data_IF_208839590899
#
_entry.id   IF_208839590899
#
_cell.length_a   1.000
_cell.length_b   1.000
_cell.length_c   1.000
_cell.angle_alpha   90.00
_cell.angle_beta   90.00
_cell.angle_gamma   90.00
#
_symmetry.space_group_name_H-M   'P 1'
#
loop_
_entity.id
_entity.type
_entity.pdbx_description
1 polymer ?
#
# COMPACT_ATOMS: atom_id res chain seq x y z
N UNK A 1 -11.28 29.38 -2.95
CA UNK A 1 -10.69 29.76 -4.59
C UNK A 1 -9.83 28.06 -5.37
N UNK A 2 -9.62 27.88 -6.26
CA UNK A 2 -9.23 26.96 -6.57
C UNK A 2 -7.84 27.30 -7.25
N UNK A 3 -6.64 26.45 -6.50
CA UNK A 3 -5.30 27.04 -6.94
C UNK A 3 -4.54 25.72 -7.60
N UNK A 4 -4.97 24.60 -8.15
CA UNK A 4 -5.08 24.02 -8.92
C UNK A 4 -6.15 22.93 -9.37
N UNK A 5 -5.50 22.65 -10.93
CA UNK A 5 -6.77 21.65 -11.33
C UNK A 5 -5.94 21.23 -12.87
N UNK A 6 -6.15 19.91 -12.45
CA UNK A 6 -5.81 19.14 -13.45
C UNK A 6 -7.04 17.84 -13.96
N UNK A 7 -6.94 18.20 -15.26
CA UNK A 7 -8.31 17.66 -15.73
C UNK A 7 -7.61 16.47 -17.32
N UNK A 8 -8.20 15.04 -17.07
CA UNK A 8 -8.16 14.30 -18.20
C UNK A 8 -6.57 13.98 -17.98
N UNK A 9 -6.14 13.59 -17.06
CA UNK A 9 -4.15 14.04 -17.20
C UNK A 9 -4.43 12.02 -18.22
N UNK A 10 -3.12 11.82 -18.32
CA UNK A 10 -2.56 10.26 -18.64
C UNK A 10 -1.05 10.89 -18.98
N UNK A 11 -0.77 10.22 -18.00
CA UNK A 11 0.90 10.08 -18.34
C UNK A 11 1.16 8.59 -18.43
N UNK A 12 2.35 8.07 -19.49
CA UNK A 12 2.73 7.11 -19.85
C UNK A 12 4.42 7.17 -19.75
N UNK A 13 4.73 6.30 -19.19
CA UNK A 13 6.77 6.23 -19.48
C UNK A 13 7.10 4.68 -20.13
N UNK A 14 7.66 4.85 -21.28
CA UNK A 14 7.86 3.37 -21.64
C UNK A 14 6.73 2.18 -21.94
N UNK A 15 5.82 3.23 -22.56
CA UNK A 15 4.58 2.55 -22.95
C UNK A 15 3.62 1.59 -21.67
N UNK A 16 4.20 2.17 -20.70
CA UNK A 16 3.35 1.74 -19.26
C UNK A 16 2.17 3.08 -18.94
N UNK A 17 0.79 2.95 -18.45
CA UNK A 17 0.28 4.14 -17.86
C UNK A 17 0.81 3.88 -16.12
N UNK A 18 1.47 5.29 -16.03
CA UNK A 18 1.44 5.55 -14.67
C UNK A 18 0.77 6.18 -13.70
N UNK A 19 0.10 7.31 -14.98
CA UNK A 19 -1.14 7.90 -13.88
C UNK A 19 -2.48 8.43 -14.99
N UNK A 20 -3.56 8.16 -14.35
CA UNK A 20 -4.32 8.65 -14.88
C UNK A 20 -5.45 9.31 -13.98
N UNK A 21 -5.92 10.54 -14.15
CA UNK A 21 -6.35 11.59 -13.31
C UNK A 21 -7.66 12.14 -14.00
N UNK A 22 -8.55 12.06 -14.00
CA UNK A 22 -9.78 12.45 -15.00
C UNK A 22 -9.91 13.94 -14.48
N UNK A 23 -10.17 13.95 -13.20
CA UNK A 23 -9.91 15.68 -12.43
C UNK A 23 -9.42 15.28 -10.83
N UNK A 24 -8.19 16.09 -10.71
CA UNK A 24 -8.28 16.56 -9.53
C UNK A 24 -8.24 18.00 -9.24
N UNK A 25 -8.88 18.67 -8.45
CA UNK A 25 -8.86 20.02 -7.70
C UNK A 25 -8.75 20.22 -6.06
N UNK A 26 -7.56 21.29 -6.01
CA UNK A 26 -7.70 21.29 -5.10
C UNK A 26 -7.36 23.17 -4.57
N UNK A 27 -7.85 23.44 -3.66
CA UNK A 27 -8.30 24.61 -3.09
C UNK A 27 -7.50 25.40 -1.89
N UNK A 28 -7.50 27.12 -2.41
CA UNK A 28 -6.44 27.45 -1.63
C UNK A 28 -6.70 27.17 0.31
N UNK A 29 -5.78 27.09 1.23
CA UNK A 29 -5.29 26.58 2.19
C UNK A 29 -5.61 24.95 2.36
N UNK A 30 -6.02 24.20 1.47
CA UNK A 30 -5.75 22.97 2.03
C UNK A 30 -4.63 22.18 2.31
N UNK A 31 -5.03 21.08 3.02
CA UNK A 31 -3.66 20.34 3.85
C UNK A 31 -3.73 19.02 2.74
N UNK A 32 -3.03 18.77 1.93
CA UNK A 32 -2.91 17.27 0.92
C UNK A 32 -1.90 16.31 1.44
N UNK A 33 -2.05 15.64 1.62
CA UNK A 33 -1.37 14.45 1.75
C UNK A 33 -1.17 13.50 0.23
N UNK A 34 0.19 13.39 -0.30
CA UNK A 34 0.38 12.33 -1.45
C UNK A 34 0.81 10.97 -0.54
N UNK A 35 -0.08 10.19 -0.87
CA UNK A 35 0.14 8.43 -0.46
C UNK A 35 0.35 7.79 -1.86
N UNK A 36 1.31 6.28 -1.46
CA UNK A 36 1.00 5.46 -2.19
C UNK A 36 2.55 4.48 -2.75
N UNK A 37 3.09 3.31 -3.07
CA UNK A 37 3.81 2.65 -2.69
C UNK A 37 4.58 3.04 -3.45
N UNK A 38 6.00 2.70 -3.21
CA UNK A 38 7.11 3.49 -3.75
C UNK A 38 7.49 2.98 -5.58
N UNK A 39 7.48 3.42 -6.71
CA UNK A 39 7.44 3.74 -7.65
C UNK A 39 6.22 4.00 -8.30
N UNK A 40 4.85 4.25 -7.64
CA UNK A 40 3.55 4.66 -8.54
C UNK A 40 3.31 5.66 -8.92
N UNK A 41 4.22 6.55 -8.78
CA UNK A 41 4.45 7.96 -9.17
C UNK A 41 4.26 9.29 -8.96
N UNK A 42 3.99 9.31 -7.39
CA UNK A 42 3.98 10.04 -6.58
C UNK A 42 5.33 11.82 -7.18
N UNK A 43 6.59 11.25 -7.05
CA UNK A 43 7.48 12.16 -7.67
C UNK A 43 6.77 12.19 -9.12
N UNK A 44 6.65 11.90 -10.05
CA UNK A 44 6.11 12.43 -11.52
C UNK A 44 4.99 12.97 -10.73
N UNK A 45 4.23 13.08 -10.32
CA UNK A 45 2.69 13.60 -10.25
C UNK A 45 3.02 15.48 -9.73
N UNK A 46 4.10 15.29 -8.67
CA UNK A 46 5.06 16.34 -8.27
C UNK A 46 5.08 17.50 -9.15
N UNK A 47 5.87 16.59 -10.07
CA UNK A 47 7.26 17.09 -11.40
C UNK A 47 6.01 18.04 -12.36
N UNK A 48 4.84 17.62 -12.84
CA UNK A 48 3.64 17.87 -13.31
C UNK A 48 3.62 18.86 -12.65
N UNK A 49 3.01 19.15 -11.70
CA UNK A 49 2.30 20.15 -11.09
C UNK A 49 3.18 21.34 -11.14
N UNK A 50 4.70 21.11 -10.43
CA UNK A 50 5.54 22.29 -11.22
C UNK A 50 6.07 22.21 -12.51
N UNK A 51 5.68 22.31 -13.31
CA UNK A 51 5.73 22.27 -15.07
C UNK A 51 7.16 21.59 -15.24
N UNK A 52 7.91 20.48 -14.72
CA UNK A 52 9.21 20.20 -14.87
C UNK A 52 9.05 19.04 -15.88
N UNK A 53 8.07 18.45 -15.76
CA UNK A 53 7.79 17.13 -16.59
C UNK A 53 6.22 17.65 -17.54
N UNK A 54 6.54 18.01 -18.82
CA UNK A 54 5.37 18.13 -19.87
C UNK A 54 4.60 17.36 -20.42
N UNK A 55 5.49 16.33 -20.48
CA UNK A 55 4.84 14.69 -21.49
C UNK A 55 3.65 14.18 -21.03
N UNK A 56 2.92 15.32 -21.39
CA UNK A 56 1.45 14.08 -20.77
C UNK A 56 0.18 14.71 -21.32
N UNK A 57 -0.32 14.08 -21.69
CA UNK A 57 -2.10 14.62 -22.23
C UNK A 57 -3.13 15.26 -20.91
N UNK A 58 -3.76 15.98 -21.49
CA UNK A 58 -4.74 16.38 -20.44
C UNK A 58 -4.13 17.89 -20.58
N UNK A 59 -4.84 18.76 -19.06
CA UNK A 59 -4.39 20.13 -18.97
C UNK A 59 -4.05 20.37 -16.98
N UNK A 60 -3.16 20.53 -17.31
CA UNK A 60 -2.64 21.25 -15.74
C UNK A 60 -2.79 22.68 -15.78
N UNK A 61 -3.94 23.41 -14.72
CA UNK A 61 -4.34 24.83 -14.30
C UNK A 61 -3.28 24.86 -13.22
N UNK A 62 -2.90 25.38 -13.18
CA UNK A 62 -2.08 26.40 -11.40
C UNK A 62 -2.84 28.09 -11.50
N UNK A 63 -2.88 28.54 -10.11
CA UNK A 63 -3.31 29.63 -9.73
C UNK A 63 -2.68 29.93 -8.40
N UNK A 64 -1.44 30.44 -9.21
CA UNK A 64 -0.59 31.12 -8.07
C UNK A 64 1.34 30.76 -8.13
N UNK A 65 1.64 31.49 -7.46
CA UNK A 65 3.05 30.72 -7.23
C UNK A 65 2.97 29.59 -6.41
N UNK A 66 4.40 28.54 -6.98
CA UNK A 66 4.75 26.94 -5.95
C UNK A 66 5.90 27.32 -5.84
N UNK A 67 6.36 27.01 -4.39
CA UNK A 67 7.57 26.77 -3.84
C UNK A 67 7.44 25.33 -3.80
N UNK A 68 8.82 24.43 -4.14
CA UNK A 68 8.70 23.33 -3.93
C UNK A 68 10.29 22.66 -3.42
N UNK A 69 10.18 21.75 -2.37
CA UNK A 69 11.33 21.21 -1.25
C UNK A 69 11.50 20.16 -1.97
N UNK A 70 12.47 19.52 -2.67
CA UNK A 70 12.74 18.41 -3.36
C UNK A 70 13.22 17.35 -2.02
N UNK A 71 13.25 15.87 -1.81
CA UNK A 71 13.72 15.05 -1.56
C UNK A 71 15.45 15.10 -1.59
N UNK A 72 16.41 15.71 -0.41
CA UNK A 72 17.62 15.70 -0.11
C UNK A 72 17.89 14.12 -0.76
N UNK A 73 18.55 13.75 -1.13
CA UNK A 73 18.77 12.29 -1.67
C UNK A 73 20.55 12.38 -1.47
N UNK A 74 21.51 13.11 -2.49
CA UNK A 74 22.94 12.96 -1.88
C UNK A 74 23.13 14.32 -1.23
N UNK A 75 24.12 13.59 -0.33
CA UNK A 75 24.94 14.76 0.40
C UNK A 75 26.38 15.19 0.14
N UNK A 76 26.41 15.31 -0.52
CA UNK A 76 28.03 16.24 -0.86
C UNK A 76 28.60 17.46 0.30
N UNK A 77 28.10 18.15 0.95
CA UNK A 77 28.73 19.01 1.54
C UNK A 77 27.26 19.05 2.93
N UNK A 78 27.98 19.21 4.28
CA UNK A 78 26.89 19.45 5.09
C UNK A 78 26.18 18.26 5.77
N UNK A 79 25.84 18.48 7.39
CA UNK A 79 24.63 17.27 6.88
C UNK A 79 23.11 17.90 6.48
N UNK A 80 22.62 16.27 6.24
CA UNK A 80 21.33 16.61 5.14
C UNK A 80 20.12 16.85 5.95
N UNK A 81 19.88 16.88 6.88
CA UNK A 81 19.22 17.84 8.10
C UNK A 81 19.51 19.38 8.05
N UNK A 82 20.43 19.62 8.11
CA UNK A 82 21.39 21.51 7.89
C UNK A 82 20.61 21.64 6.22
N UNK A 83 20.26 20.75 5.47
CA UNK A 83 20.47 21.67 4.09
C UNK A 83 18.67 21.07 3.75
N UNK A 84 18.26 20.07 4.75
CA UNK A 84 16.90 20.17 4.13
C UNK A 84 16.17 21.15 5.26
N UNK A 85 16.60 21.56 6.33
CA UNK A 85 16.06 22.78 7.30
C UNK A 85 16.39 24.27 6.55
N UNK A 86 17.54 24.47 5.69
CA UNK A 86 17.95 25.73 4.87
C UNK A 86 16.70 25.52 4.25
N UNK A 87 16.50 24.57 3.11
CA UNK A 87 15.56 24.71 2.06
C UNK A 87 13.94 24.61 2.26
N UNK A 88 13.66 24.51 3.56
CA UNK A 88 12.59 24.27 4.11
C UNK A 88 12.09 26.04 4.80
N UNK A 89 13.30 26.53 5.50
CA UNK A 89 13.06 28.25 5.80
C UNK A 89 13.05 28.88 4.26
N UNK A 90 13.59 28.68 3.36
CA UNK A 90 13.39 29.49 2.37
C UNK A 90 12.49 29.51 1.46
N UNK A 91 11.76 27.98 1.39
CA UNK A 91 10.49 28.00 0.82
C UNK A 91 9.48 28.70 1.99
N UNK A 92 9.21 28.24 3.11
CA UNK A 92 7.96 29.23 3.56
C UNK A 92 8.64 30.83 4.03
N UNK A 93 9.85 31.43 3.98
CA UNK A 93 9.85 32.92 3.69
C UNK A 93 9.59 33.43 2.15
N UNK A 94 9.60 32.66 1.05
CA UNK A 94 8.75 33.00 -0.17
C UNK A 94 7.29 32.99 0.14
N UNK A 95 6.34 32.66 0.77
CA UNK A 95 4.91 33.15 0.92
C UNK A 95 4.50 32.55 -0.15
N UNK A 96 4.56 31.26 -0.16
CA UNK A 96 3.80 30.92 -1.80
C UNK A 96 2.51 30.60 -1.89
N UNK A 97 1.68 30.32 -2.89
CA UNK A 97 0.12 29.86 -2.70
C UNK A 97 0.30 28.54 -2.61
N UNK A 98 1.40 27.95 -3.23
CA UNK A 98 1.27 26.17 -3.10
C UNK A 98 2.43 26.01 -2.35
N UNK A 99 2.42 25.49 -1.46
CA UNK A 99 4.02 24.83 -0.86
C UNK A 99 3.81 23.15 -0.94
N UNK A 100 4.97 23.09 -1.76
CA UNK A 100 4.95 21.22 -2.30
C UNK A 100 6.65 21.15 -1.40
N UNK A 101 5.87 19.83 -0.18
CA UNK A 101 7.25 19.22 0.25
C UNK A 101 7.27 17.36 0.13
N UNK A 102 8.44 17.40 -0.38
CA UNK A 102 8.67 15.68 -0.86
C UNK A 102 9.51 14.84 -0.17
N UNK A 103 9.24 14.05 1.13
CA UNK A 103 9.94 13.56 1.95
C UNK A 103 10.40 14.55 3.22
N UNK A 104 9.97 15.65 3.38
CA UNK A 104 10.47 16.57 4.37
C UNK A 104 11.07 16.16 5.54
N UNK A 105 10.56 15.23 6.04
CA UNK A 105 11.43 14.60 7.36
C UNK A 105 12.20 13.83 7.45
N UNK A 106 12.98 13.24 6.41
CA UNK A 106 13.84 11.97 5.97
C UNK A 106 15.27 12.24 6.63
N UNK A 107 15.42 13.44 6.40
CA UNK A 107 17.25 14.48 7.55
C UNK A 107 16.05 15.18 8.72
N UNK A 108 15.79 15.07 9.48
CA UNK A 108 15.24 16.04 10.16
C UNK A 108 15.40 15.29 11.65
N UNK A 109 15.52 15.92 12.73
CA UNK A 109 15.58 15.50 14.44
C UNK A 109 14.28 15.54 14.60
N UNK A 110 13.70 15.16 15.84
CA UNK A 110 12.56 15.13 16.35
C UNK A 110 11.88 17.06 16.66
N UNK A 111 13.43 17.55 17.35
CA UNK A 111 12.88 19.13 17.15
C UNK A 111 12.88 19.86 16.29
N UNK A 112 13.34 19.62 15.05
CA UNK A 112 13.08 20.04 13.53
C UNK A 112 11.74 19.65 12.80
N UNK A 113 11.62 18.37 13.35
CA UNK A 113 10.05 17.52 13.01
C UNK A 113 8.72 18.67 13.16
N UNK A 114 8.96 19.03 14.70
CA UNK A 114 7.91 19.92 15.67
C UNK A 114 8.10 21.13 15.12
N UNK A 115 9.04 21.89 14.49
CA UNK A 115 9.43 23.15 14.06
C UNK A 115 8.29 23.04 12.68
N UNK A 116 8.82 22.22 12.37
CA UNK A 116 7.82 22.14 10.36
C UNK A 116 6.80 21.81 11.31
N UNK A 117 6.16 20.74 11.72
CA UNK A 117 4.30 21.33 12.10
C UNK A 117 4.08 22.62 12.99
N UNK A 118 4.68 22.98 13.50
CA UNK A 118 4.67 24.89 13.96
C UNK A 118 4.16 25.37 12.57
N UNK A 119 5.28 25.16 11.80
CA UNK A 119 5.20 26.21 10.37
C UNK A 119 4.05 25.69 9.79
N UNK A 120 4.14 24.77 9.48
CA UNK A 120 2.75 24.48 8.63
C UNK A 120 1.33 24.53 8.94
N UNK A 121 1.03 24.65 10.32
CA UNK A 121 -0.07 25.06 10.75
C UNK A 121 -0.54 26.43 10.49
N UNK A 122 0.86 27.24 10.59
CA UNK A 122 0.73 28.55 10.62
C UNK A 122 0.30 29.23 9.15
N UNK A 123 0.97 28.22 8.39
CA UNK A 123 0.93 28.64 6.87
C UNK A 123 -0.30 28.95 6.01
N UNK A 124 -0.75 29.81 5.40
CA UNK A 124 -2.11 30.33 5.18
C UNK A 124 -2.21 29.85 3.72
N UNK A 125 -1.41 29.44 3.01
CA UNK A 125 -1.07 28.77 1.40
C UNK A 125 -1.55 27.29 1.70
N UNK A 126 -1.81 26.87 0.25
CA UNK A 126 -2.34 25.36 0.30
C UNK A 126 -0.99 24.37 0.45
N UNK A 127 -0.74 23.35 0.98
CA UNK A 127 0.28 22.80 1.40
C UNK A 127 0.19 21.27 0.26
N UNK A 128 0.92 20.66 -0.18
CA UNK A 128 1.24 19.22 -0.74
C UNK A 128 2.26 18.74 0.07
N UNK A 129 1.63 17.65 0.42
CA UNK A 129 2.85 17.01 1.06
C UNK A 129 2.76 15.52 1.05
N UNK A 130 4.21 14.63 0.38
CA UNK A 130 4.50 13.63 0.05
C UNK A 130 5.69 13.26 1.41
N UNK A 131 5.16 12.51 2.20
CA UNK A 131 5.83 11.82 3.43
C UNK A 131 5.22 10.36 3.87
N UNK A 132 6.13 9.44 4.42
CA UNK A 132 6.45 8.57 5.26
C UNK A 132 5.83 8.24 6.78
N UNK A 133 5.95 9.62 7.49
CA UNK A 133 5.62 9.60 8.38
C UNK A 133 4.55 10.10 8.73
N UNK A 134 4.24 8.96 9.37
CA UNK A 134 2.78 8.94 10.12
C UNK A 134 2.62 10.11 10.98
N UNK A 135 3.32 10.26 11.93
CA UNK A 135 2.93 11.49 12.97
C UNK A 135 2.90 12.78 12.31
N UNK A 136 3.63 12.85 11.04
CA UNK A 136 3.56 14.28 10.57
C UNK A 136 2.06 14.43 9.38
N UNK A 137 1.73 13.24 8.81
CA UNK A 137 0.78 13.13 8.19
C UNK A 137 -0.78 13.17 9.06
N UNK A 138 -0.64 12.65 10.51
CA UNK A 138 -1.80 12.69 11.24
C UNK A 138 -2.22 14.17 11.58
N UNK A 139 -0.78 14.56 12.30
CA UNK A 139 -1.23 15.89 12.47
C UNK A 139 -1.67 17.16 11.94
N UNK A 140 -1.24 17.37 10.32
CA UNK A 140 -1.13 18.15 9.39
C UNK A 140 -2.47 18.09 8.31
N UNK A 141 -2.95 16.81 7.86
CA UNK A 141 -3.42 16.22 6.53
C UNK A 141 -4.78 16.23 6.97
N UNK A 142 -5.60 16.99 5.99
CA UNK A 142 -6.47 17.08 5.96
C UNK A 142 -7.28 16.36 4.84
N UNK A 143 -6.81 16.14 4.33
CA UNK A 143 -7.42 15.38 2.41
C UNK A 143 -6.25 14.48 2.16
N UNK A 144 -6.42 13.54 1.66
CA UNK A 144 -5.35 12.21 1.38
C UNK A 144 -5.81 12.39 -0.50
N UNK A 145 -4.64 11.98 -1.26
CA UNK A 145 -4.74 11.78 -2.45
C UNK A 145 -3.80 10.61 -2.83
N UNK A 146 -4.56 9.45 -2.76
CA UNK A 146 -3.68 8.22 -3.19
C UNK A 146 -3.91 7.74 -4.17
N UNK A 147 -2.71 7.30 -4.85
CA UNK A 147 -2.36 6.42 -6.07
C UNK A 147 -2.17 5.38 -6.34
N UNK A 148 -3.16 4.52 -6.78
CA UNK A 148 -3.22 3.03 -6.92
C UNK A 148 -3.52 2.80 -8.43
N UNK A 149 -3.26 1.56 -8.60
CA UNK A 149 -3.25 1.09 -10.12
C UNK A 149 -3.27 2.36 -11.00
N UNK A 150 -2.32 3.23 -11.07
CA UNK A 150 -2.61 4.54 -12.18
C UNK A 150 -3.28 4.68 -12.04
N UNK A 151 -4.39 5.08 -11.31
CA UNK A 151 -5.10 5.78 -10.73
C UNK A 151 -5.30 6.74 -9.28
N UNK A 152 -5.83 7.77 -9.17
CA UNK A 152 -6.26 8.79 -8.05
C UNK A 152 -7.27 8.38 -7.40
N UNK A 153 -7.43 7.96 -6.54
CA UNK A 153 -8.33 8.71 -5.37
C UNK A 153 -8.24 9.66 -4.31
N UNK A 154 -9.03 10.24 -4.07
CA UNK A 154 -9.52 11.38 -3.08
C UNK A 154 -10.02 10.94 -1.43
N UNK A 155 -9.69 10.98 -0.74
CA UNK A 155 -10.68 10.96 0.73
C UNK A 155 -10.13 11.99 1.73
N UNK A 156 -11.33 12.44 2.09
CA UNK A 156 -11.02 13.11 2.99
C UNK A 156 -11.10 13.07 4.92
N UNK A 157 -10.25 13.71 4.88
CA UNK A 157 -9.61 13.18 6.84
C UNK A 157 -8.04 12.67 6.58
N UNK A 158 -7.73 12.45 7.96
CA UNK A 158 -6.34 12.16 8.86
C UNK A 158 -5.86 10.62 7.89
N UNK A 159 -4.45 10.37 7.83
CA UNK A 159 -3.84 9.41 7.68
C UNK A 159 -4.41 7.95 8.52
N UNK A 160 -4.80 8.68 9.94
CA UNK A 160 -5.30 6.81 10.57
C UNK A 160 -6.32 6.32 9.89
N UNK A 161 -7.63 7.76 9.79
CA UNK A 161 -8.43 7.68 9.28
C UNK A 161 -8.74 6.65 8.17
N UNK A 162 -7.89 7.23 6.99
CA UNK A 162 -7.70 6.64 5.65
C UNK A 162 -7.10 5.66 6.04
N UNK A 163 -5.71 4.75 6.65
CA UNK A 163 -5.77 3.51 7.09
C UNK A 163 -6.87 2.66 7.46
N UNK A 164 -7.50 3.11 7.94
CA UNK A 164 -8.38 2.34 8.92
C UNK A 164 -9.58 1.81 8.19
N UNK A 165 -9.72 3.05 7.01
CA UNK A 165 -11.03 2.67 5.61
C UNK A 165 -10.32 1.73 4.85
N UNK A 166 -9.19 1.57 5.09
CA UNK A 166 -8.54 0.57 3.94
C UNK A 166 -8.61 -0.84 4.42
N UNK A 167 -7.75 -0.85 5.66
CA UNK A 167 -7.91 -1.92 6.29
C UNK A 167 -9.35 -2.91 6.47
N UNK A 168 -10.20 -1.93 6.49
CA UNK A 168 -11.55 -2.57 6.86
C UNK A 168 -12.32 -2.85 4.75
N UNK A 169 -11.69 -2.44 4.18
CA UNK A 169 -12.45 -2.89 2.91
C UNK A 169 -11.51 -3.88 2.11
N UNK A 170 -10.37 -3.80 2.76
CA UNK A 170 -9.33 -5.06 3.08
C UNK A 170 -9.83 -6.69 2.98
N UNK A 171 -10.23 -6.36 4.73
CA UNK A 171 -10.86 -6.91 5.21
C UNK A 171 -12.39 -8.09 4.71
N UNK A 172 -12.56 -7.32 4.12
CA UNK A 172 -14.82 -7.61 3.37
C UNK A 172 -14.05 -7.93 2.49
N UNK A 173 -12.76 -7.80 1.47
CA UNK A 173 -12.21 -8.28 0.15
C UNK A 173 -12.04 -9.66 0.63
N UNK A 174 -11.21 -9.80 1.64
CA UNK A 174 -10.86 -11.49 1.79
C UNK A 174 -11.81 -12.64 2.35
N UNK A 175 -12.72 -11.97 3.35
CA UNK A 175 -14.05 -12.12 3.37
C UNK A 175 -15.01 -13.03 2.77
N UNK A 176 -14.99 -11.84 1.65
CA UNK A 176 -15.26 -12.64 0.35
C UNK A 176 -15.21 -13.45 -0.77
N UNK A 177 -13.79 -13.44 -0.99
CA UNK A 177 -13.11 -13.80 -1.40
C UNK A 177 -13.22 -15.73 -0.54
N UNK A 178 -12.54 -15.42 1.01
CA UNK A 178 -12.95 -17.03 1.58
C UNK A 178 -14.81 -17.14 1.30
N UNK A 179 -15.44 -16.86 1.60
CA UNK A 179 -17.22 -16.76 1.22
C UNK A 179 -17.19 -17.67 -0.51
N UNK A 180 -16.53 -17.16 -1.35
CA UNK A 180 -16.56 -17.33 -2.95
C UNK A 180 -16.08 -18.92 -2.71
N UNK A 181 -14.87 -19.21 -1.83
CA UNK A 181 -13.91 -19.97 -2.38
C UNK A 181 -14.75 -21.27 -1.74
N UNK A 182 -15.30 -21.39 -0.62
CA UNK A 182 -16.31 -22.13 0.16
C UNK A 182 -17.11 -22.59 -0.44
N UNK A 183 -18.11 -21.99 -1.63
CA UNK A 183 -19.31 -21.98 -1.99
C UNK A 183 -18.88 -22.74 -3.03
N UNK A 184 -17.75 -22.12 -4.32
CA UNK A 184 -17.63 -23.13 -4.91
C UNK A 184 -16.85 -24.20 -4.84
N UNK A 185 -15.88 -24.63 -3.80
CA UNK A 185 -15.59 -25.82 -2.88
C UNK A 185 -17.07 -26.97 -2.56
N UNK A 186 -17.77 -26.30 -1.96
CA UNK A 186 -18.92 -26.87 -1.38
C UNK A 186 -20.20 -27.53 -3.12
N UNK A 187 -20.05 -26.66 -3.64
CA UNK A 187 -21.04 -26.91 -4.83
C UNK A 187 -19.90 -27.95 -6.18
N UNK A 188 -18.84 -28.04 -5.54
CA UNK A 188 -17.96 -28.90 -6.58
C UNK A 188 -18.18 -30.24 -6.49
N UNK A 189 -18.13 -30.35 -5.13
CA UNK A 189 -17.98 -31.53 -3.86
C UNK A 189 -19.59 -31.94 -4.14
N UNK A 190 -20.90 -31.14 -4.44
CA UNK A 190 -22.45 -31.79 -4.35
C UNK A 190 -22.32 -31.88 -6.00
N UNK A 191 -21.66 -32.05 -6.97
CA UNK A 191 -21.74 -32.02 -8.49
C UNK A 191 -20.89 -33.56 -8.45
N UNK A 192 -19.59 -33.50 -7.92
CA UNK A 192 -18.79 -34.81 -7.95
C UNK A 192 -19.81 -35.59 -7.45
N UNK A 193 -20.63 -35.82 -6.22
CA UNK A 193 -21.39 -36.79 -5.73
C UNK A 193 -22.50 -36.62 -6.31
N UNK A 194 -23.03 -35.97 -7.03
CA UNK A 194 -24.20 -36.82 -7.83
C UNK A 194 -23.73 -37.55 -9.22
N UNK A 195 -22.68 -36.81 -10.00
CA UNK A 195 -21.89 -37.76 -10.76
C UNK A 195 -21.62 -38.81 -10.26
N UNK A 196 -20.99 -39.13 -9.63
CA UNK A 196 -20.92 -40.35 -8.99
C UNK A 196 -22.49 -41.46 -8.77
N UNK A 197 -23.35 -40.90 -7.98
CA UNK A 197 -24.68 -41.31 -7.84
C UNK A 197 -25.10 -41.76 -8.68
N UNK A 198 -25.01 -40.92 -9.86
CA UNK A 198 -25.09 -41.02 -11.61
C UNK A 198 -24.44 -42.45 -11.67
N UNK A 199 -23.38 -42.30 -12.20
CA UNK A 199 -22.80 -43.71 -12.28
C UNK A 199 -22.72 -45.23 -11.89
N UNK A 200 -23.60 -45.05 -10.51
CA UNK A 200 -23.58 -46.08 -9.86
C UNK A 200 -25.38 -46.84 -10.27
N UNK A 201 -25.87 -45.45 -10.12
CA UNK A 201 -27.35 -45.60 -10.64
C UNK A 201 -27.21 -46.49 -12.19
N UNK A 202 -26.83 -45.77 -13.34
CA UNK A 202 -26.40 -46.78 -14.61
C UNK A 202 -25.71 -47.79 -14.73
N UNK A 203 -24.78 -48.36 -14.03
CA UNK A 203 -24.23 -49.55 -13.61
C UNK A 203 -24.96 -50.69 -13.25
N UNK A 204 -25.94 -49.91 -12.20
CA UNK A 204 -26.89 -51.01 -11.81
C UNK A 204 -27.81 -52.01 -12.85
N UNK A 205 -28.69 -50.58 -13.87
CA UNK A 205 -29.64 -50.56 -14.51
C UNK A 205 -29.09 -51.53 -15.69
N UNK A 206 -27.82 -51.41 -16.14
CA UNK A 206 -26.92 -52.03 -17.17
C UNK A 206 -26.90 -53.90 -16.98
N UNK A 207 -26.53 -53.96 -15.13
CA UNK A 207 -26.10 -55.45 -15.11
C UNK A 207 -27.31 -56.32 -14.64
N UNK A 208 -28.64 -55.80 -15.27
CA UNK A 208 -29.68 -56.87 -14.75
C UNK A 208 -30.56 -57.08 -15.91
N UNK A 209 -29.89 -57.30 -16.93
CA UNK A 209 -30.39 -57.97 -18.04
C UNK A 209 -30.70 -59.13 -18.48
N UNK A 210 -31.74 -59.93 -17.70
CA UNK A 210 -32.20 -60.84 -18.18
C UNK A 210 -33.23 -61.01 -18.83
N UNK A 211 -33.38 -61.21 -19.30
CA UNK A 211 -35.02 -61.19 -20.85
C UNK A 211 -35.99 -61.87 -19.57
N UNK A 212 -36.29 -62.05 -18.90
CA UNK A 212 -37.05 -63.27 -18.56
C UNK A 212 -38.06 -62.20 -17.03
N UNK A 213 -38.02 -61.31 -16.94
CA UNK A 213 -38.01 -61.07 -15.34
C UNK A 213 -39.23 -59.68 -15.78
N UNK A 214 -40.90 -60.03 -15.77
CA UNK A 214 -41.66 -58.72 -15.54
C UNK A 214 -41.36 -58.07 -14.07
N UNK A 215 -40.99 -57.75 -13.54
CA UNK A 215 -40.66 -57.66 -11.97
C UNK A 215 -39.72 -56.14 -12.26
N UNK A 216 -38.68 -56.82 -12.96
CA UNK A 216 -37.31 -56.21 -13.54
C UNK A 216 -37.78 -54.83 -14.75
N UNK A 217 -38.88 -54.87 -15.36
CA UNK A 217 -39.23 -53.89 -16.20
C UNK A 217 -40.30 -52.85 -15.78
N UNK A 218 -40.79 -53.11 -14.76
CA UNK A 218 -41.66 -52.24 -13.57
C UNK A 218 -40.63 -51.23 -12.85
N UNK A 219 -39.47 -51.78 -12.24
CA UNK A 219 -38.49 -51.02 -11.79
C UNK A 219 -37.33 -50.17 -12.44
N UNK A 220 -37.27 -50.65 -13.83
CA UNK A 220 -36.59 -49.86 -14.93
C UNK A 220 -36.75 -48.00 -15.08
N UNK A 221 -38.41 -47.95 -15.43
CA UNK A 221 -38.77 -47.06 -15.68
C UNK A 221 -38.65 -45.69 -14.22
N UNK A 222 -38.60 -46.52 -13.23
CA UNK A 222 -37.98 -46.19 -11.98
C UNK A 222 -36.85 -45.54 -11.37
N UNK A 223 -35.33 -46.20 -12.37
CA UNK A 223 -34.05 -46.00 -12.29
C UNK A 223 -33.89 -44.67 -13.40
N UNK A 224 -34.34 -44.76 -14.53
CA UNK A 224 -34.72 -44.12 -15.80
C UNK A 224 -35.33 -42.15 -15.34
N UNK A 225 -36.22 -42.39 -14.43
CA UNK A 225 -36.36 -40.98 -14.27
C UNK A 225 -35.78 -40.61 -12.85
N UNK A 226 -35.11 -41.28 -12.46
CA UNK A 226 -34.20 -40.90 -11.14
C UNK A 226 -32.78 -40.59 -11.60
N UNK A 227 -32.44 -41.07 -12.92
CA UNK A 227 -31.03 -40.79 -13.43
C UNK A 227 -31.18 -39.50 -13.85
N UNK A 228 -32.76 -39.22 -14.98
CA UNK A 228 -33.01 -37.88 -15.36
C UNK A 228 -33.29 -36.79 -14.90
N UNK A 229 -33.69 -37.19 -13.23
CA UNK A 229 -33.67 -36.13 -12.75
C UNK A 229 -32.13 -35.97 -11.43
N UNK A 230 -31.52 -36.55 -11.84
CA UNK A 230 -30.18 -36.52 -10.75
C UNK A 230 -29.16 -35.54 -12.14
N UNK A 231 -29.39 -36.26 -13.44
CA UNK A 231 -28.96 -35.24 -14.53
C UNK A 231 -29.27 -33.85 -14.37
N UNK A 232 -30.55 -33.40 -14.21
CA UNK A 232 -30.84 -32.46 -14.33
C UNK A 232 -30.82 -31.58 -13.36
N UNK A 233 -30.47 -31.54 -12.07
CA UNK A 233 -30.22 -32.23 -10.76
C UNK A 233 -28.02 -31.09 -11.13
N UNK A 234 -27.78 -32.24 -11.49
CA UNK A 234 -26.21 -31.46 -11.80
C UNK A 234 -25.88 -30.79 -12.53
N UNK A 235 -26.58 -30.46 -14.22
CA UNK A 235 -26.67 -28.79 -15.06
C UNK A 235 -26.95 -28.09 -14.07
N UNK A 236 -27.90 -28.26 -13.09
CA UNK A 236 -28.42 -27.00 -12.28
C UNK A 236 -27.20 -26.42 -11.74
N UNK A 237 -26.43 -27.28 -10.96
CA UNK A 237 -25.37 -27.14 -10.25
C UNK A 237 -24.11 -26.37 -11.23
N UNK A 238 -24.24 -27.09 -11.85
CA UNK A 238 -22.97 -26.44 -13.15
C UNK A 238 -22.88 -24.85 -13.71
N UNK A 239 -24.64 -25.06 -13.62
CA UNK A 239 -25.22 -23.38 -14.60
C UNK A 239 -25.28 -22.37 -13.08
N UNK A 240 -25.34 -22.66 -11.93
CA UNK A 240 -24.99 -22.35 -10.62
C UNK A 240 -23.51 -21.53 -10.67
N UNK A 241 -22.49 -23.04 -10.83
CA UNK A 241 -21.05 -22.65 -10.40
C UNK A 241 -20.70 -21.51 -11.54
N UNK A 242 -21.13 -21.76 -12.72
CA UNK A 242 -20.78 -20.50 -13.90
C UNK A 242 -21.61 -19.48 -13.95
N UNK A 243 -22.40 -19.16 -12.92
CA UNK A 243 -23.05 -17.72 -12.45
C UNK A 243 -22.16 -16.87 -11.37
N UNK A 244 -21.44 -17.67 -10.80
CA UNK A 244 -20.35 -17.28 -9.47
C UNK A 244 -19.53 -16.33 -10.25
N UNK A 245 -19.59 -15.07 -9.86
CA UNK A 245 -17.91 -14.14 -10.04
C UNK A 245 -17.17 -14.42 -9.00
N UNK A 246 -16.07 -14.36 -9.96
CA UNK A 246 -14.80 -14.65 -8.63
C UNK A 246 -14.74 -12.53 -8.19
N UNK A 247 -14.75 -12.61 -7.10
CA UNK A 247 -14.14 -11.40 -6.33
C UNK A 247 -13.09 -11.29 -6.71
N UNK A 248 -12.55 -9.71 -7.00
CA UNK A 248 -11.44 -9.06 -7.39
C UNK A 248 -10.64 -9.05 -5.97
N UNK A 249 -9.30 -9.59 -6.15
CA UNK A 249 -8.14 -9.47 -5.01
C UNK A 249 -8.08 -8.59 -4.82
N UNK A 250 -7.63 -7.56 -3.33
CA UNK A 250 -7.45 -6.46 -3.00
C UNK A 250 -5.74 -6.87 -3.88
N UNK A 251 -4.86 -5.38 -4.09
CA UNK A 251 -3.73 -5.21 -3.95
C UNK A 251 -3.10 -5.67 -2.89
N UNK A 252 -1.53 -6.95 -3.23
CA UNK A 252 -0.37 -7.51 -2.86
C UNK A 252 -0.33 -6.31 -1.38
N UNK A 253 -0.29 -6.12 -0.26
CA UNK A 253 0.63 -5.49 0.10
C UNK A 253 2.52 -5.57 0.34
N UNK A 254 2.97 -4.93 -0.33
CA UNK A 254 4.33 -5.38 -0.39
C UNK A 254 4.93 -5.75 0.67
N UNK A 255 4.94 -6.83 1.62
CA UNK A 255 5.93 -7.12 2.76
C UNK A 255 7.39 -7.92 2.09
N UNK A 256 7.70 -6.47 3.28
CA UNK A 256 9.18 -6.44 2.79
C UNK A 256 9.69 -7.88 3.58
N UNK A 257 9.79 -8.72 3.28
CA UNK A 257 10.26 -10.47 3.70
C UNK A 257 11.80 -9.66 3.96
N UNK A 258 12.05 -9.88 5.69
CA UNK A 258 13.54 -9.99 5.64
C UNK A 258 13.79 -11.39 5.90
N UNK A 259 14.49 -11.92 5.08
CA UNK A 259 15.01 -13.17 5.02
C UNK A 259 15.60 -12.88 6.16
N UNK A 260 15.30 -13.87 7.33
CA UNK A 260 16.43 -14.14 9.00
C UNK A 260 16.63 -14.87 8.39
N UNK A 261 18.08 -15.03 8.33
CA UNK A 261 19.10 -15.84 8.00
C UNK A 261 19.19 -16.62 9.34
N UNK A 262 18.07 -17.90 9.94
CA UNK A 262 18.41 -18.14 10.82
C UNK A 262 20.04 -19.26 10.67
N UNK A 263 20.65 -18.01 10.71
CA UNK A 263 22.07 -19.63 11.25
C UNK A 263 22.18 -19.68 12.72
N UNK A 264 21.81 -21.13 12.99
CA UNK A 264 22.02 -21.80 14.44
C UNK A 264 23.24 -21.79 14.46
N UNK A 265 24.11 -20.15 14.75
CA UNK A 265 25.01 -20.39 15.22
C UNK A 265 25.41 -20.19 16.65
N UNK A 266 25.04 -21.08 17.89
CA UNK A 266 25.62 -21.48 18.95
C UNK A 266 26.73 -20.52 19.47
N UNK A 267 26.62 -19.37 19.76
CA UNK A 267 26.99 -18.20 20.37
C UNK A 267 27.41 -18.63 21.92
N UNK A 268 28.40 -18.71 22.54
CA UNK A 268 29.18 -18.83 23.43
C UNK A 268 29.43 -17.91 23.97
N UNK A 269 28.78 -17.10 23.60
CA UNK A 269 28.68 -15.61 24.85
C UNK A 269 27.49 -15.25 24.08
N UNK A 270 26.71 -14.35 25.47
CA UNK A 270 25.43 -13.34 25.50
C UNK A 270 25.77 -12.40 24.85
N UNK A 271 26.82 -12.15 24.61
CA UNK A 271 27.47 -10.38 24.09
C UNK A 271 27.83 -10.35 22.97
N UNK A 272 26.97 -9.51 21.87
CA UNK A 272 27.12 -9.67 20.58
C UNK A 272 27.70 -8.74 20.08
N UNK A 273 27.55 -6.84 20.59
CA UNK A 273 28.27 -6.08 20.43
C UNK A 273 28.95 -5.55 21.84
N UNK A 274 30.53 -5.33 22.34
CA UNK A 274 30.95 -4.76 22.74
C UNK A 274 31.67 -3.20 23.10
N UNK A 275 31.46 -2.59 23.00
CA UNK A 275 32.40 -0.71 22.76
C UNK A 275 32.84 -0.85 24.12
N UNK A 276 33.79 -0.50 24.29
CA UNK A 276 35.06 -0.35 25.27
C UNK A 276 35.15 1.40 25.19
N UNK A 277 34.69 2.05 26.93
CA UNK A 277 34.57 3.48 27.26
C UNK A 277 35.98 4.10 26.32
N UNK A 278 35.70 5.06 25.20
CA UNK A 278 36.36 5.72 24.26
C UNK A 278 35.96 6.99 24.19
N UNK A 279 37.28 8.27 24.07
CA UNK A 279 36.71 9.28 23.22
C UNK A 279 37.03 9.03 21.30
N UNK A 280 36.11 9.06 21.30
CA UNK A 280 36.45 9.91 19.61
C UNK A 280 36.09 11.28 18.94
N UNK A 281 37.18 11.82 18.39
CA UNK A 281 37.64 13.07 18.24
C UNK A 281 37.54 13.31 16.89
N UNK A 282 36.83 13.56 16.32
CA UNK A 282 36.73 14.10 14.64
C UNK A 282 37.20 15.64 14.34
N UNK A 283 37.05 16.04 12.98
CA UNK A 283 36.91 17.44 12.82
C UNK A 283 36.26 18.27 13.64
N UNK A 284 34.55 17.54 13.36
CA UNK A 284 33.40 18.63 13.62
C UNK A 284 32.75 17.78 15.43
N UNK A 285 33.40 17.22 15.92
CA UNK A 285 32.97 16.61 16.84
C UNK A 285 33.79 15.43 18.04
N UNK A 286 33.97 15.96 19.48
CA UNK A 286 34.20 14.91 20.23
C UNK A 286 33.44 13.84 20.88
N UNK A 287 33.05 13.15 20.62
CA UNK A 287 32.32 11.66 20.94
C UNK A 287 32.82 11.02 22.27
N UNK A 288 31.99 11.14 23.00
CA UNK A 288 33.08 10.66 24.47
C UNK A 288 31.73 8.92 24.61
N UNK A 289 32.61 7.78 24.27
CA UNK A 289 31.49 6.81 24.44
C UNK A 289 31.53 5.99 25.76
N UNK A 290 30.51 5.73 26.27
CA UNK A 290 31.25 4.86 27.57
C UNK A 290 30.92 3.48 27.47
N UNK A 291 30.95 2.74 28.48
CA UNK A 291 30.84 1.27 28.05
C UNK A 291 29.82 0.44 27.39
N UNK A 292 29.41 0.27 26.46
CA UNK A 292 28.30 -0.33 26.28
C UNK A 292 27.91 -1.85 25.73
N UNK A 293 27.47 -2.51 26.11
CA UNK A 293 27.07 -3.78 25.81
C UNK A 293 26.07 -4.25 25.40
N UNK A 294 25.96 -4.57 24.00
CA UNK A 294 24.57 -4.97 23.23
C UNK A 294 24.16 -7.09 23.55
N UNK A 295 23.09 -7.45 24.24
CA UNK A 295 22.91 -8.73 24.17
C UNK A 295 22.43 -9.64 23.06
N UNK A 296 22.33 -10.25 22.70
CA UNK A 296 21.97 -11.00 22.03
C UNK A 296 19.97 -10.92 22.04
N UNK A 297 19.46 -10.28 21.22
CA UNK A 297 17.94 -10.56 21.32
C UNK A 297 17.57 -8.65 21.69
N UNK A 298 18.22 -8.04 22.30
CA UNK A 298 17.93 -7.01 22.95
C UNK A 298 17.71 -5.85 21.33
N UNK A 299 17.12 -5.07 21.74
CA UNK A 299 16.88 -3.90 20.54
C UNK A 299 16.78 -2.51 21.11
N UNK A 300 17.90 -1.51 20.47
CA UNK A 300 18.54 -0.65 20.70
C UNK A 300 17.85 0.10 19.99
N UNK A 301 17.45 1.73 20.35
CA UNK A 301 17.62 2.74 19.88
C UNK A 301 18.29 4.12 19.96
N UNK A 302 19.14 4.62 18.92
CA UNK A 302 20.07 5.09 18.56
C UNK A 302 19.22 6.87 18.89
N UNK A 303 19.10 7.83 19.63
CA UNK A 303 18.37 9.11 19.93
C UNK A 303 19.54 10.36 19.63
N UNK A 304 19.20 11.74 19.07
CA UNK A 304 19.98 12.45 19.11
C UNK A 304 19.28 13.34 18.40
N UNK A 305 20.01 14.80 18.38
CA UNK A 305 20.04 15.85 17.43
C UNK A 305 21.37 15.75 16.37
N UNK A 306 20.59 16.38 15.58
CA UNK A 306 21.10 16.32 14.23
C UNK A 306 23.02 16.63 14.34
N UNK A 307 23.57 16.17 13.87
CA UNK A 307 25.32 16.42 14.49
C UNK A 307 25.58 15.83 15.57
N UNK A 308 24.66 15.18 16.36
CA UNK A 308 25.14 14.73 17.77
C UNK A 308 26.50 13.24 17.76
N UNK A 309 26.72 12.85 16.61
CA UNK A 309 27.51 11.78 16.32
C UNK A 309 27.06 10.43 16.31
N UNK A 310 25.75 10.16 15.99
CA UNK A 310 24.80 9.26 15.92
C UNK A 310 25.42 8.40 14.63
N UNK A 311 25.96 8.60 13.58
CA UNK A 311 26.33 7.96 12.48
C UNK A 311 27.83 7.43 12.35
N UNK A 312 28.51 8.41 13.42
CA UNK A 312 30.19 8.27 13.77
C UNK A 312 30.04 7.11 14.31
N UNK A 313 29.04 6.89 15.22
CA UNK A 313 29.01 5.85 16.12
C UNK A 313 28.86 4.07 15.80
#
# INVERSE_FOLDING_TARGET
MEVLRMKNIEKQINSRHILQIPELILHHGERIGIVGSNGVGKTTLLRMIIQEDNDYKGMITVNGDIAYVPQVKEIRDGSGGEISLKLLKEAFSSRPSILILDEPTSHLDQHNVQWLIHRISKFDGTIILVSHDRFLLDNIIEKIVFIERSQIGVFKGNFTEFENERNQIEEQCWKNIAQYNNEVSRLTKELENKKIRSKKISKKSSNRISNSDWKARSKMGSYDSQEKAMAKSAKAIEKRLSRLTAPSRPSPKTQIKFKTISSTLEYSSNTMIELKESKLSTNFIDLYIPQIKMRFGEKWLLTGRNKSGKTTL
#
